data_IF_737674135426
#
_entry.id   IF_737674135426
#
_cell.length_a   1.000
_cell.length_b   1.000
_cell.length_c   1.000
_cell.angle_alpha   90.00
_cell.angle_beta   90.00
_cell.angle_gamma   90.00
#
_symmetry.space_group_name_H-M   'P 1'
#
loop_
_entity.id
_entity.type
_entity.pdbx_description
1 polymer ?
#
# COMPACT_ATOMS: atom_id res chain seq x y z
N UNK A 1 3.50 -20.04 -16.85
CA UNK A 1 3.74 -18.38 -17.33
C UNK A 1 4.12 -17.73 -15.88
N UNK A 2 5.10 -17.77 -15.17
CA UNK A 2 5.52 -17.26 -13.87
C UNK A 2 6.62 -16.26 -13.74
N UNK A 3 6.94 -15.44 -14.59
CA UNK A 3 7.64 -14.07 -14.28
C UNK A 3 6.93 -12.81 -14.78
N UNK A 4 7.48 -11.96 -14.43
CA UNK A 4 7.17 -10.27 -15.15
C UNK A 4 5.79 -9.18 -13.93
N UNK A 5 5.84 -9.56 -13.14
CA UNK A 5 5.74 -8.31 -11.75
C UNK A 5 5.99 -8.60 -10.56
N UNK A 6 7.20 -7.77 -10.72
CA UNK A 6 8.07 -7.93 -9.65
C UNK A 6 8.13 -6.78 -8.40
N UNK A 7 7.48 -5.82 -8.57
CA UNK A 7 7.02 -4.71 -7.62
C UNK A 7 5.42 -5.19 -7.60
N UNK A 8 4.89 -5.47 -6.34
CA UNK A 8 3.41 -5.59 -6.25
C UNK A 8 2.99 -3.98 -5.57
N UNK A 9 3.15 -3.46 -6.84
CA UNK A 9 2.84 -1.73 -6.06
C UNK A 9 2.24 -1.38 -7.92
N UNK A 10 0.94 -0.56 -8.04
CA UNK A 10 -0.07 -0.37 -8.71
C UNK A 10 0.20 1.08 -9.02
N UNK A 11 0.27 1.87 -10.30
CA UNK A 11 -0.28 2.96 -9.88
C UNK A 11 -1.69 3.22 -9.76
N UNK A 12 -2.12 4.57 -9.21
CA UNK A 12 -3.52 4.41 -9.48
C UNK A 12 -4.00 5.71 -10.07
N UNK A 13 -3.42 6.59 -9.22
CA UNK A 13 -3.85 8.35 -10.21
C UNK A 13 -2.85 9.02 -9.58
N UNK A 14 -2.96 10.57 -9.99
CA UNK A 14 -2.26 11.32 -8.88
C UNK A 14 -3.02 12.17 -7.62
N UNK A 15 -1.70 12.22 -6.93
CA UNK A 15 -2.53 12.88 -6.05
C UNK A 15 -3.55 13.95 -5.35
N UNK A 16 -3.57 14.77 -6.85
CA UNK A 16 -4.53 15.84 -7.16
C UNK A 16 -6.01 15.52 -7.43
N UNK A 17 -6.06 13.85 -7.63
CA UNK A 17 -7.46 13.30 -7.79
C UNK A 17 -8.39 13.43 -6.39
N UNK A 18 -7.53 13.29 -5.34
CA UNK A 18 -7.97 13.19 -4.33
C UNK A 18 -7.52 14.76 -3.30
N UNK A 19 -8.02 15.91 -3.89
CA UNK A 19 -7.21 16.99 -3.63
C UNK A 19 -6.99 17.46 -2.03
N UNK A 20 -7.99 16.97 -0.85
CA UNK A 20 -8.65 17.43 -0.04
C UNK A 20 -8.44 16.75 1.03
N UNK A 21 -8.67 16.52 2.21
CA UNK A 21 -8.83 15.79 3.36
C UNK A 21 -10.01 15.41 3.19
N UNK A 22 -10.37 14.20 3.39
CA UNK A 22 -12.10 13.65 3.34
C UNK A 22 -12.46 13.36 1.58
N UNK A 23 -11.36 13.13 0.79
CA UNK A 23 -11.82 13.11 -0.17
C UNK A 23 -11.01 11.75 -0.61
N UNK A 24 -11.76 10.74 -1.27
CA UNK A 24 -11.85 9.65 -1.88
C UNK A 24 -11.92 9.33 -3.15
N UNK A 25 -11.58 7.93 -3.45
CA UNK A 25 -11.25 7.30 -5.04
C UNK A 25 -11.39 5.83 -4.66
N UNK A 26 -12.75 5.37 -5.75
CA UNK A 26 -13.15 3.85 -5.73
C UNK A 26 -12.23 3.41 -7.09
N UNK A 27 -11.19 2.42 -6.55
CA UNK A 27 -10.66 1.53 -7.69
C UNK A 27 -10.66 0.23 -7.81
N UNK A 28 -10.88 -0.37 -8.41
CA UNK A 28 -11.11 -2.08 -8.72
C UNK A 28 -9.37 -2.53 -9.18
N UNK A 29 -8.57 -3.17 -8.33
CA UNK A 29 -7.56 -3.54 -8.46
C UNK A 29 -7.33 -5.43 -8.74
N UNK A 30 -7.14 -5.80 -9.34
CA UNK A 30 -6.91 -7.18 -9.49
C UNK A 30 -8.22 -8.30 -9.32
N UNK A 31 -9.67 -7.46 -9.62
CA UNK A 31 -11.15 -7.75 -8.60
C UNK A 31 -11.05 -7.21 -7.61
N UNK A 32 -10.58 -6.89 -6.75
CA UNK A 32 -10.54 -6.34 -5.41
C UNK A 32 -10.84 -4.95 -5.31
N UNK A 33 -12.11 -4.71 -4.76
CA UNK A 33 -12.34 -3.34 -4.79
C UNK A 33 -11.13 -2.64 -3.73
N UNK A 34 -10.93 -1.64 -3.85
CA UNK A 34 -9.62 -0.70 -3.16
C UNK A 34 -10.27 0.79 -3.29
N UNK A 35 -10.32 1.43 -1.69
CA UNK A 35 -10.68 2.83 -1.91
C UNK A 35 -9.53 3.41 -1.30
N UNK A 36 -8.72 4.59 -2.08
CA UNK A 36 -7.92 5.12 -0.94
C UNK A 36 -8.36 6.74 -1.42
N UNK A 37 -7.74 7.30 0.19
CA UNK A 37 -8.59 8.06 1.14
C UNK A 37 -7.23 8.81 1.23
N UNK A 38 -7.12 10.57 1.16
CA UNK A 38 -6.72 11.74 2.10
C UNK A 38 -7.76 11.97 2.93
N UNK A 39 -6.55 11.51 4.32
CA UNK A 39 -7.07 11.57 5.72
C UNK A 39 -7.22 13.13 6.07
N UNK A 40 -7.15 13.18 7.47
CA UNK A 40 -7.58 14.45 8.05
C UNK A 40 -6.05 14.86 8.25
N UNK A 41 -5.29 14.25 8.33
CA UNK A 41 -3.61 14.19 8.72
C UNK A 41 -3.05 14.55 7.01
N UNK A 42 -3.73 14.72 6.07
CA UNK A 42 -3.25 14.93 4.61
C UNK A 42 -2.38 13.60 4.57
N UNK A 43 -2.44 12.70 5.15
CA UNK A 43 -1.64 11.19 4.41
C UNK A 43 -2.37 10.32 3.87
N UNK A 44 -2.17 9.94 2.27
CA UNK A 44 -2.99 9.20 1.16
C UNK A 44 -2.56 7.83 2.03
N UNK A 45 -4.20 6.92 2.47
CA UNK A 45 -4.01 5.60 2.82
C UNK A 45 -4.92 4.91 1.76
N UNK A 46 -4.54 3.71 1.69
CA UNK A 46 -5.64 2.43 1.01
C UNK A 46 -5.83 1.45 1.68
N UNK A 47 -7.63 1.14 1.37
CA UNK A 47 -7.67 -0.27 1.92
C UNK A 47 -8.69 -0.69 0.99
N UNK A 48 -8.69 -2.17 1.38
CA UNK A 48 -9.46 -3.30 0.96
C UNK A 48 -11.01 -3.17 1.35
N UNK A 49 -11.89 -2.97 0.52
CA UNK A 49 -13.40 -2.58 1.05
C UNK A 49 -13.65 -3.91 1.56
N UNK A 50 -14.11 -5.07 2.50
CA UNK A 50 -14.56 -6.12 2.33
C UNK A 50 -16.10 -5.82 2.48
N UNK A 51 -16.80 -6.78 1.96
CA UNK A 51 -17.98 -6.70 1.51
C UNK A 51 -19.19 -7.17 2.84
N UNK A 52 -20.10 -5.64 3.40
CA UNK A 52 -20.60 -6.00 4.52
C UNK A 52 -21.45 -7.67 4.90
N UNK A 53 -21.76 -7.68 5.65
CA UNK A 53 -21.10 -8.12 7.28
C UNK A 53 -19.60 -7.80 7.49
N UNK A 54 -19.25 -8.52 6.82
CA UNK A 54 -17.94 -9.42 7.34
C UNK A 54 -16.99 -8.37 7.31
N UNK A 55 -16.40 -7.42 7.61
CA UNK A 55 -15.45 -6.36 9.06
C UNK A 55 -15.45 -5.13 8.20
N UNK A 56 -14.36 -4.29 8.81
CA UNK A 56 -13.99 -3.62 8.56
C UNK A 56 -13.11 -3.41 7.30
N UNK A 57 -12.87 -2.27 6.48
CA UNK A 57 -12.20 -1.97 5.89
C UNK A 57 -10.41 -2.49 6.03
N UNK A 58 -9.76 -2.92 5.40
CA UNK A 58 -8.30 -3.87 5.54
C UNK A 58 -7.35 -2.47 4.85
N UNK A 59 -6.42 -2.13 5.78
CA UNK A 59 -4.98 -1.10 5.28
C UNK A 59 -4.32 -1.96 4.06
N UNK A 60 -4.32 -1.52 2.74
CA UNK A 60 -2.86 -1.77 1.98
C UNK A 60 -1.84 -0.73 1.94
N UNK A 61 -0.86 -1.26 1.58
CA UNK A 61 0.11 -0.33 1.53
C UNK A 61 0.08 0.67 0.11
N UNK A 62 0.12 1.61 0.71
CA UNK A 62 0.16 3.24 0.37
C UNK A 62 1.43 3.79 0.23
N UNK A 63 1.41 4.58 -0.96
CA UNK A 63 3.11 5.30 -1.13
C UNK A 63 2.52 6.45 -2.55
N UNK A 64 2.91 7.83 -2.08
CA UNK A 64 2.71 8.85 -3.19
C UNK A 64 4.42 9.49 -3.29
N UNK A 65 4.53 8.84 -4.64
CA UNK A 65 5.93 9.23 -4.98
C UNK A 65 5.76 10.41 -6.07
N UNK A 66 6.97 11.47 -5.90
CA UNK A 66 6.57 12.12 -7.67
C UNK A 66 5.01 12.99 -7.49
N UNK A 67 4.28 12.83 -6.69
CA UNK A 67 2.59 13.52 -6.78
C UNK A 67 1.91 12.22 -7.43
N UNK A 68 2.70 11.01 -7.93
CA UNK A 68 1.53 9.72 -7.58
C UNK A 68 1.53 8.52 -6.91
N UNK A 69 -0.25 8.22 -7.01
CA UNK A 69 -0.37 7.44 -5.57
C UNK A 69 -0.25 5.99 -6.39
N UNK A 70 0.28 5.12 -5.57
CA UNK A 70 0.74 3.62 -5.51
C UNK A 70 0.29 2.72 -4.63
N UNK A 71 -0.45 2.05 -5.03
CA UNK A 71 -0.85 0.78 -4.14
C UNK A 71 -0.21 -0.55 -4.32
N UNK A 72 0.02 -1.21 -3.35
CA UNK A 72 0.46 -2.66 -2.85
C UNK A 72 -0.77 -3.43 -2.36
N UNK A 73 -0.94 -4.32 -3.38
CA UNK A 73 -1.56 -5.90 -2.38
C UNK A 73 -1.04 -6.95 -2.56
N UNK A 74 0.20 -7.02 -2.63
CA UNK A 74 1.88 -8.37 -2.25
C UNK A 74 1.51 -8.70 -0.81
N UNK A 75 0.94 -9.45 -0.20
CA UNK A 75 1.08 -10.17 1.14
C UNK A 75 2.41 -10.09 1.87
N UNK A 76 3.13 -10.41 0.99
CA UNK A 76 5.14 -10.42 1.74
C UNK A 76 5.51 -9.00 1.76
N UNK A 77 5.25 -7.74 0.91
CA UNK A 77 5.23 -6.60 1.34
C UNK A 77 5.19 -6.11 2.83
N UNK A 78 4.03 -6.92 3.12
CA UNK A 78 3.17 -6.14 4.27
C UNK A 78 3.66 -6.85 5.44
N UNK A 79 4.60 -7.88 5.66
CA UNK A 79 5.35 -8.48 6.39
C UNK A 79 6.79 -7.44 6.98
N UNK A 80 6.46 -6.99 8.06
CA UNK A 80 7.60 -5.76 8.41
C UNK A 80 8.85 -7.02 9.11
N UNK A 81 9.83 -6.78 7.66
CA UNK A 81 11.21 -7.57 8.41
C UNK A 81 11.43 -6.97 9.20
N UNK A 82 11.25 -7.46 10.40
CA UNK A 82 12.63 -7.34 11.40
C UNK A 82 14.16 -7.43 10.99
N UNK A 83 15.06 -6.34 10.87
CA UNK A 83 16.04 -6.60 10.50
C UNK A 83 17.00 -7.69 11.47
N UNK A 84 17.48 -8.82 10.56
CA UNK A 84 17.69 -9.50 10.86
C UNK A 84 19.73 -8.74 12.16
N UNK A 85 19.75 -8.41 12.90
CA UNK A 85 21.06 -7.88 13.45
C UNK A 85 21.53 -9.12 13.48
N UNK A 86 22.28 -9.76 12.42
CA UNK A 86 23.07 -10.92 12.81
C UNK A 86 24.61 -9.98 13.02
N UNK A 87 24.67 -10.31 14.33
CA UNK A 87 26.01 -9.59 15.03
C UNK A 87 26.92 -10.12 14.75
N UNK A 88 27.65 -8.95 13.28
CA UNK A 88 29.17 -9.03 12.80
C UNK A 88 30.50 -9.53 13.95
N UNK A 89 30.54 -11.31 14.13
CA UNK A 89 31.32 -11.61 15.44
C UNK A 89 32.81 -10.92 14.98
N UNK A 90 33.28 -9.96 15.38
CA UNK A 90 35.03 -9.60 15.03
C UNK A 90 36.02 -10.67 15.22
N UNK A 91 36.34 -10.77 13.81
CA UNK A 91 37.76 -11.67 13.31
C UNK A 91 39.06 -11.15 14.39
N UNK A 92 38.87 -11.99 15.54
CA UNK A 92 40.72 -11.29 16.05
C UNK A 92 41.57 -11.80 16.17
N UNK A 93 42.73 -10.51 15.29
CA UNK A 93 43.86 -11.29 14.95
C UNK A 93 44.25 -11.47 15.94
#
# INVERSE_FOLDING_TARGET
MASAYRSGWQFIDLATAIPHAGDSLMVTLFGQPIVVVREEDEDVRAYRCLRRPRGAPQPVRCEVRYGMVFVNLDQRDHQLFEPDITAATPRSA
#
